data_IF_460675169414
#
_entry.id   IF_460675169414
#
_cell.length_a   1.000
_cell.length_b   1.000
_cell.length_c   1.000
_cell.angle_alpha   90.00
_cell.angle_beta   90.00
_cell.angle_gamma   90.00
#
_symmetry.space_group_name_H-M   'P 1'
#
loop_
_entity.id
_entity.type
_entity.pdbx_description
1 polymer ?
#
# COMPACT_ATOMS: atom_id res chain seq x y z
N UNK A 1 -14.76 -11.73 -1.79
CA UNK A 1 -15.11 -10.33 -2.77
C UNK A 1 -13.36 -10.49 -3.47
N UNK A 2 -12.63 -10.31 -4.04
CA UNK A 2 -11.43 -10.38 -5.09
C UNK A 2 -11.39 -9.20 -5.47
N UNK A 3 -10.33 -7.98 -5.38
CA UNK A 3 -10.31 -6.59 -5.88
C UNK A 3 -8.92 -6.76 -6.75
N UNK A 4 -8.80 -5.98 -8.04
CA UNK A 4 -8.12 -6.38 -9.06
C UNK A 4 -7.14 -4.73 -8.58
N UNK A 5 -6.27 -5.30 -7.90
CA UNK A 5 -5.21 -4.46 -6.85
C UNK A 5 -4.37 -3.81 -8.06
N UNK A 6 -3.82 -4.69 -9.62
CA UNK A 6 -3.31 -3.87 -10.33
C UNK A 6 -3.79 -2.65 -11.02
N UNK A 7 -5.25 -3.63 -11.00
CA UNK A 7 -5.70 -1.69 -11.91
C UNK A 7 -6.03 -0.83 -10.81
N UNK A 8 -6.15 -0.83 -9.53
CA UNK A 8 -6.42 0.07 -8.57
C UNK A 8 -4.66 0.82 -8.72
N UNK A 9 -3.41 -0.13 -8.54
CA UNK A 9 -2.27 0.56 -8.79
C UNK A 9 -2.48 1.68 -9.91
N UNK A 10 -2.63 1.34 -11.19
CA UNK A 10 -3.52 2.04 -12.45
C UNK A 10 -4.18 2.86 -12.30
N UNK A 11 -4.59 3.45 -11.08
CA UNK A 11 -5.75 4.25 -10.65
C UNK A 11 -5.37 5.47 -9.86
N UNK A 12 -3.96 5.58 -9.25
CA UNK A 12 -2.76 6.14 -8.59
C UNK A 12 -3.05 7.53 -9.45
N UNK A 13 -3.81 8.76 -8.71
CA UNK A 13 -3.77 9.63 -9.27
C UNK A 13 -5.37 10.29 -9.99
N UNK A 14 -5.95 9.22 -10.43
CA UNK A 14 -7.78 9.25 -10.11
C UNK A 14 -8.27 9.62 -8.97
N UNK A 15 -9.77 10.37 -9.52
CA UNK A 15 -10.55 10.40 -7.92
C UNK A 15 -11.34 9.80 -7.99
N UNK A 16 -11.77 8.84 -6.62
CA UNK A 16 -12.76 8.11 -6.25
C UNK A 16 -13.81 7.74 -7.01
N UNK A 17 -14.36 8.75 -7.29
CA UNK A 17 -15.81 8.71 -8.14
C UNK A 17 -15.32 7.91 -9.79
N UNK A 18 -14.06 8.28 -10.56
CA UNK A 18 -13.41 7.50 -11.50
C UNK A 18 -13.47 6.32 -11.43
N UNK A 19 -12.90 5.57 -10.14
CA UNK A 19 -12.66 4.54 -9.39
C UNK A 19 -13.45 3.71 -9.09
N UNK A 20 -14.59 4.28 -8.72
CA UNK A 20 -15.82 3.72 -8.08
C UNK A 20 -16.63 3.48 -9.40
N UNK A 21 -17.18 3.98 -10.70
CA UNK A 21 -17.56 4.17 -11.65
C UNK A 21 -16.76 2.46 -12.45
N UNK A 22 -15.75 2.38 -12.46
CA UNK A 22 -15.27 1.17 -13.08
C UNK A 22 -15.34 0.05 -12.23
N UNK A 23 -16.13 -0.44 -10.99
CA UNK A 23 -16.01 -0.76 -10.35
C UNK A 23 -15.01 -1.63 -9.73
N UNK A 24 -13.53 -0.57 -9.38
CA UNK A 24 -12.97 -1.68 -8.76
C UNK A 24 -13.26 -1.15 -6.84
N UNK A 25 -14.37 -0.53 -6.49
CA UNK A 25 -14.58 -0.53 -5.23
C UNK A 25 -14.98 -0.82 -4.88
N UNK A 26 -15.47 -2.05 -4.30
CA UNK A 26 -16.51 -2.65 -3.94
C UNK A 26 -17.53 -2.19 -3.20
N UNK A 27 -17.49 -1.24 -2.38
CA UNK A 27 -18.16 -0.96 -1.30
C UNK A 27 -19.01 0.64 -1.61
N UNK A 28 -19.97 0.58 -0.98
CA UNK A 28 -20.90 1.90 -0.96
C UNK A 28 -20.51 2.86 -0.39
N UNK A 29 -19.94 2.74 0.61
CA UNK A 29 -18.98 3.45 1.97
C UNK A 29 -18.02 4.60 1.12
N UNK A 30 -18.17 5.37 1.07
CA UNK A 30 -17.04 6.63 0.60
C UNK A 30 -15.98 7.08 1.73
N UNK A 31 -15.08 6.99 1.39
CA UNK A 31 -14.21 7.52 2.00
C UNK A 31 -14.50 8.66 3.07
N UNK A 32 -13.88 8.14 4.15
CA UNK A 32 -14.07 9.54 5.33
C UNK A 32 -12.49 9.68 5.75
N UNK A 33 -12.70 10.67 6.92
CA UNK A 33 -11.78 10.86 7.78
C UNK A 33 -11.73 12.17 8.66
N UNK A 34 -11.22 12.60 9.53
CA UNK A 34 -11.26 13.20 10.68
C UNK A 34 -11.50 15.03 10.30
N UNK A 35 -12.16 15.91 10.90
CA UNK A 35 -12.31 17.15 10.43
C UNK A 35 -10.74 17.62 10.60
N UNK A 36 -10.26 18.40 9.21
CA UNK A 36 -8.91 18.98 9.42
C UNK A 36 -7.85 18.23 9.21
N UNK A 37 -7.91 16.77 8.51
CA UNK A 37 -7.05 16.07 7.95
C UNK A 37 -7.14 15.98 6.43
N UNK A 38 -5.65 16.75 6.02
CA UNK A 38 -5.21 16.45 3.97
C UNK A 38 -5.67 15.78 3.84
N UNK A 39 -6.02 14.30 4.40
CA UNK A 39 -6.61 13.28 3.43
C UNK A 39 -7.84 12.66 3.83
N UNK A 40 -8.72 11.70 3.21
CA UNK A 40 -9.62 11.12 3.47
C UNK A 40 -9.41 9.69 3.06
N UNK A 41 -9.76 8.09 3.97
CA UNK A 41 -9.24 7.26 3.85
C UNK A 41 -10.43 5.86 3.55
N UNK A 42 -9.89 4.75 3.08
CA UNK A 42 -11.42 3.56 2.77
C UNK A 42 -10.08 2.22 3.17
N UNK A 43 -10.58 2.11 4.40
CA UNK A 43 -10.48 0.74 4.77
C UNK A 43 -10.66 -0.36 4.49
N UNK A 44 -10.17 -1.01 3.00
CA UNK A 44 -11.22 -2.23 2.34
C UNK A 44 -10.47 -3.32 3.55
N UNK A 45 -10.63 -3.39 4.67
CA UNK A 45 -9.98 -4.52 5.87
C UNK A 45 -10.51 -6.21 5.31
N UNK A 46 -11.44 -6.28 4.35
CA UNK A 46 -11.51 -8.19 4.47
C UNK A 46 -10.28 -8.06 3.09
N UNK A 47 -10.11 -7.11 1.99
CA UNK A 47 -9.28 -7.36 1.29
C UNK A 47 -7.96 -7.19 1.46
N UNK A 48 -7.82 -6.91 2.62
CA UNK A 48 -6.95 -6.43 3.19
C UNK A 48 -5.86 -5.18 2.58
N UNK A 49 -6.58 -4.52 2.11
CA UNK A 49 -5.94 -3.12 1.35
C UNK A 49 -6.81 -1.79 1.86
N UNK A 50 -6.04 -0.86 2.14
CA UNK A 50 -6.52 0.43 2.69
C UNK A 50 -5.83 1.45 1.33
N UNK A 51 -6.69 2.59 1.37
CA UNK A 51 -6.89 3.83 0.29
C UNK A 51 -6.84 4.85 1.23
N UNK A 52 -5.85 5.70 0.58
CA UNK A 52 -5.89 7.58 0.98
C UNK A 52 -6.04 7.92 -0.42
N UNK A 53 -6.93 8.96 0.16
CA UNK A 53 -7.51 10.18 -0.84
C UNK A 53 -7.18 11.76 -0.47
N UNK A 54 -6.66 12.55 -1.11
CA UNK A 54 -6.93 13.79 -1.29
C UNK A 54 -8.00 14.37 -0.53
N UNK A 55 -8.03 15.14 0.55
CA UNK A 55 -9.50 15.39 1.11
C UNK A 55 -10.20 16.80 0.03
N UNK A 56 -9.37 17.37 -0.50
CA UNK A 56 -9.88 18.57 -1.54
C UNK A 56 -11.03 17.49 -2.95
N UNK A 57 -9.71 16.78 -3.44
CA UNK A 57 -10.56 16.37 -5.22
C UNK A 57 -10.85 14.89 -4.84
N UNK A 58 -10.65 14.71 -3.66
CA UNK A 58 -10.78 12.81 -3.89
C UNK A 58 -9.80 12.41 -4.74
N UNK A 59 -8.70 13.12 -5.31
CA UNK A 59 -7.28 11.69 -5.96
C UNK A 59 -6.89 11.24 -5.25
N UNK A 60 -7.09 9.61 -5.64
CA UNK A 60 -6.61 8.53 -4.66
C UNK A 60 -4.65 8.65 -4.91
N UNK A 61 -3.99 8.90 -3.67
CA UNK A 61 -3.08 9.08 -3.40
C UNK A 61 -2.05 8.13 -2.86
N UNK A 62 -2.43 6.65 -2.37
CA UNK A 62 -1.91 5.86 -1.80
C UNK A 62 -2.87 4.86 -1.43
N UNK A 63 -1.84 3.47 -1.63
CA UNK A 63 -2.94 2.23 -1.84
C UNK A 63 -1.68 1.45 -0.80
N UNK A 64 -2.21 0.83 0.16
CA UNK A 64 -1.62 -0.35 0.83
C UNK A 64 -2.39 -1.21 1.41
N UNK A 65 -1.23 -2.40 1.19
CA UNK A 65 -1.70 -3.78 1.20
C UNK A 65 -1.04 -4.36 2.35
N UNK A 66 -1.98 -4.68 3.27
CA UNK A 66 -1.61 -5.55 4.65
C UNK A 66 -1.43 -6.83 3.83
N UNK A 67 -0.36 -7.44 4.09
CA UNK A 67 0.16 -9.23 3.94
C UNK A 67 0.34 -9.70 5.01
N UNK A 68 0.59 -9.36 5.79
CA UNK A 68 1.04 -9.76 7.54
C UNK A 68 -0.06 -9.11 8.53
N UNK A 69 -0.78 -9.77 9.36
CA UNK A 69 -1.52 -8.88 10.16
C UNK A 69 -1.24 -9.48 11.28
N UNK A 70 -0.44 -9.19 12.37
CA UNK A 70 -0.54 -9.49 13.37
C UNK A 70 -1.28 -9.72 14.75
N UNK A 71 -2.35 -8.92 14.46
CA UNK A 71 -4.20 -8.74 15.19
C UNK A 71 -4.86 -9.97 14.62
N UNK A 72 -4.27 -10.58 13.52
CA UNK A 72 -5.19 -11.90 12.66
C UNK A 72 -4.14 -12.92 12.46
N UNK A 73 -3.31 -13.51 13.38
CA UNK A 73 -2.39 -14.53 12.67
C UNK A 73 -2.89 -15.39 11.66
N UNK A 74 -4.20 -15.51 11.36
CA UNK A 74 -4.59 -16.91 10.02
C UNK A 74 -4.86 -16.20 8.92
N UNK A 75 -4.55 -14.57 8.60
CA UNK A 75 -5.19 -14.08 7.90
C UNK A 75 -4.06 -13.76 6.55
N UNK A 76 -4.76 -14.46 5.03
CA UNK A 76 -3.74 -14.36 4.31
C UNK A 76 -4.95 -13.88 3.27
N UNK A 77 -3.62 -12.94 2.49
CA UNK A 77 -3.98 -11.71 1.89
C UNK A 77 -4.82 -12.21 0.59
N UNK A 78 -5.97 -11.99 0.33
CA UNK A 78 -7.10 -12.48 -0.25
C UNK A 78 -7.25 -12.62 -1.95
N UNK A 79 -6.19 -11.36 -2.27
CA UNK A 79 -6.04 -11.14 -3.58
C UNK A 79 -4.81 -11.20 -4.29
N UNK A 80 -4.62 -11.55 -5.77
CA UNK A 80 -3.38 -11.67 -6.57
C UNK A 80 -3.05 -10.40 -6.25
N UNK A 81 -1.42 -11.14 -6.53
CA UNK A 81 -0.65 -9.62 -6.01
C UNK A 81 -0.36 -9.37 -7.25
N UNK A 82 -0.13 -7.56 -7.52
CA UNK A 82 0.59 -7.51 -8.90
C UNK A 82 2.27 -7.70 -8.94
N UNK A 83 1.94 -8.46 -10.09
CA UNK A 83 3.62 -8.71 -10.78
C UNK A 83 4.81 -7.81 -10.69
N UNK A 84 5.82 -7.92 -9.81
CA UNK A 84 6.20 -9.59 -9.87
C UNK A 84 6.08 -10.28 -8.11
N UNK A 85 5.26 -9.12 -7.35
CA UNK A 85 5.23 -9.66 -6.12
C UNK A 85 4.17 -10.73 -6.00
N UNK A 86 5.00 -11.83 -5.17
CA UNK A 86 4.58 -13.06 -4.26
C UNK A 86 4.26 -13.12 -2.72
N UNK A 87 3.13 -14.14 -2.56
CA UNK A 87 2.92 -13.96 -1.32
C UNK A 87 4.25 -14.36 -0.46
N UNK A 88 4.11 -14.15 1.11
CA UNK A 88 5.35 -14.43 1.91
C UNK A 88 6.83 -14.22 1.39
N UNK A 89 6.78 -13.08 1.30
CA UNK A 89 8.05 -12.31 0.72
C UNK A 89 9.00 -12.11 1.55
N UNK A 90 10.33 -12.48 1.89
CA UNK A 90 11.39 -11.73 2.57
C UNK A 90 12.16 -10.63 2.08
N UNK A 91 12.69 -10.12 2.80
CA UNK A 91 13.72 -8.93 2.68
C UNK A 91 14.55 -9.30 1.96
N UNK A 92 15.32 -10.62 2.14
CA UNK A 92 16.31 -11.18 1.10
C UNK A 92 15.91 -11.44 -0.38
N UNK A 93 14.53 -11.63 -0.45
CA UNK A 93 13.60 -11.73 -1.92
C UNK A 93 13.26 -10.55 -2.72
N UNK A 94 12.59 -9.52 -1.61
CA UNK A 94 13.04 -8.33 -2.28
C UNK A 94 13.83 -7.85 -2.96
N UNK A 95 15.01 -7.96 -1.85
CA UNK A 95 16.78 -7.44 -2.65
C UNK A 95 17.17 -7.81 -3.73
N UNK A 96 16.52 -9.67 -4.35
CA UNK A 96 16.65 -10.15 -5.03
C UNK A 96 15.83 -9.94 -6.42
N UNK A 97 15.17 -9.51 -6.57
CA UNK A 97 14.03 -8.97 -7.59
C UNK A 97 14.05 -7.31 -7.76
N UNK A 98 14.42 -6.26 -6.68
CA UNK A 98 13.98 -5.12 -7.21
C UNK A 98 15.26 -4.08 -6.51
N UNK A 99 16.37 -4.75 -6.26
CA UNK A 99 17.55 -4.65 -6.18
C UNK A 99 17.97 -3.92 -4.61
N UNK A 100 18.66 -2.87 -4.80
CA UNK A 100 18.97 -2.05 -3.49
C UNK A 100 17.82 -1.00 -4.09
N UNK A 101 17.66 -0.86 -2.11
CA UNK A 101 16.49 0.70 -1.73
C UNK A 101 16.90 1.70 -2.43
N UNK A 102 16.26 2.53 -2.23
CA UNK A 102 16.54 4.27 -2.76
C UNK A 102 17.00 4.73 -1.17
N UNK A 103 16.09 4.10 -0.29
CA UNK A 103 16.06 4.43 1.07
C UNK A 103 15.54 3.47 1.95
N UNK A 104 16.10 3.29 2.69
CA UNK A 104 16.11 2.78 4.33
C UNK A 104 16.11 2.90 5.25
N UNK A 105 15.31 2.44 6.12
CA UNK A 105 14.99 3.01 7.64
C UNK A 105 15.33 1.32 8.38
N UNK A 106 16.33 1.60 9.44
CA UNK A 106 16.55 0.72 10.49
C UNK A 106 15.43 0.02 11.10
N UNK A 107 15.59 -1.11 12.28
CA UNK A 107 14.67 -1.39 12.82
C UNK A 107 14.09 -0.17 14.15
N UNK A 108 13.16 0.11 14.64
CA UNK A 108 13.27 1.15 15.36
C UNK A 108 11.86 1.26 16.08
N UNK A 109 12.05 1.42 17.88
CA UNK A 109 11.04 1.90 18.20
C UNK A 109 10.33 3.23 17.66
N UNK A 110 9.07 3.07 17.62
CA UNK A 110 8.12 3.90 17.65
C UNK A 110 7.36 4.27 19.13
N UNK A 111 7.23 5.06 19.64
CA UNK A 111 6.12 4.79 21.11
C UNK A 111 6.63 3.44 21.67
N UNK A 112 5.16 2.54 21.87
CA UNK A 112 5.17 1.10 22.69
C UNK A 112 5.21 -0.10 21.35
N UNK A 113 5.67 0.95 19.96
CA UNK A 113 5.90 -0.56 18.69
C UNK A 113 6.40 -0.41 18.42
N UNK A 114 6.91 -1.44 18.46
CA UNK A 114 8.09 -2.09 17.13
C UNK A 114 8.21 -2.34 16.12
N UNK A 115 9.16 -1.41 14.89
CA UNK A 115 9.04 -1.80 13.57
C UNK A 115 10.20 -2.40 12.92
N UNK A 116 9.94 -3.10 12.34
CA UNK A 116 11.18 -3.80 11.50
C UNK A 116 11.64 -2.60 10.34
N UNK A 117 12.84 -3.12 9.49
CA UNK A 117 12.78 -2.51 8.22
C UNK A 117 11.56 -1.63 7.56
N UNK A 118 12.28 -0.61 7.53
CA UNK A 118 11.01 0.15 6.05
C UNK A 118 12.39 0.53 4.96
N UNK A 119 11.55 0.13 3.52
CA UNK A 119 12.31 0.58 2.45
C UNK A 119 11.69 1.16 1.36
N UNK A 120 12.60 1.82 0.55
CA UNK A 120 12.14 2.14 -0.50
C UNK A 120 12.44 2.46 -1.89
N UNK A 121 11.59 2.05 -3.01
CA UNK A 121 12.18 1.69 -4.34
C UNK A 121 10.92 2.59 -5.32
N UNK A 122 11.58 2.96 -6.60
CA UNK A 122 10.89 3.40 -7.84
C UNK A 122 10.49 2.25 -8.63
N UNK A 123 9.56 2.26 -8.82
CA UNK A 123 8.61 1.37 -10.11
C UNK A 123 8.56 2.45 -10.98
N UNK A 124 9.53 1.98 -12.24
CA UNK A 124 9.62 2.44 -13.76
C UNK A 124 8.31 1.77 -14.59
N UNK A 125 7.40 0.87 -14.02
CA UNK A 125 6.71 0.27 -15.25
C UNK A 125 5.33 0.45 -14.87
N UNK A 126 4.68 1.59 -14.45
CA UNK A 126 3.69 2.09 -13.75
C UNK A 126 3.29 3.53 -14.98
N UNK A 127 2.15 3.84 -15.28
CA UNK A 127 1.70 4.95 -16.10
C UNK A 127 1.82 6.06 -15.45
N UNK A 128 2.42 6.42 -13.99
CA UNK A 128 2.67 7.13 -13.74
C UNK A 128 3.88 7.04 -13.11
N UNK A 129 4.84 7.48 -12.32
CA UNK A 129 5.88 7.51 -11.75
C UNK A 129 5.48 6.96 -10.13
N UNK A 130 5.35 5.89 -9.74
CA UNK A 130 5.24 5.42 -8.77
C UNK A 130 6.47 4.75 -7.49
N UNK A 131 6.30 5.29 -6.49
CA UNK A 131 7.16 4.22 -5.67
C UNK A 131 6.46 3.30 -4.29
N UNK A 132 7.40 2.54 -4.74
CA UNK A 132 6.33 1.16 -3.35
C UNK A 132 7.63 1.85 -2.25
N UNK A 133 6.82 1.39 -1.05
CA UNK A 133 7.66 1.16 -0.13
C UNK A 133 6.91 -0.12 0.68
N UNK A 134 7.94 -0.79 1.43
CA UNK A 134 7.81 -2.43 1.81
C UNK A 134 8.41 -2.16 3.19
N UNK A 135 7.28 -2.64 3.86
CA UNK A 135 7.52 -2.22 5.43
C UNK A 135 8.22 -3.78 5.93
N UNK A 136 9.02 -4.26 6.78
CA UNK A 136 9.20 -5.60 7.24
C UNK A 136 8.34 -5.54 8.40
N UNK A 137 8.41 -6.79 9.21
CA UNK A 137 7.85 -7.24 10.48
C UNK A 137 9.33 -7.14 10.83
N UNK A 138 9.74 -7.92 12.35
CA UNK A 138 11.05 -8.28 13.11
C UNK A 138 11.90 -9.34 12.80
N UNK A 139 11.46 -10.34 12.05
CA UNK A 139 11.34 -11.23 11.46
C UNK A 139 12.17 -11.20 9.82
N UNK A 140 11.97 -9.81 9.40
CA UNK A 140 12.01 -9.27 8.23
C UNK A 140 11.26 -9.85 6.89
N UNK A 141 10.06 -10.44 7.11
CA UNK A 141 8.58 -10.72 6.18
C UNK A 141 8.28 -9.30 5.95
N UNK A 142 7.90 -9.58 4.33
CA UNK A 142 7.10 -8.17 3.69
C UNK A 142 5.61 -7.94 4.78
N UNK A 143 5.67 -7.32 5.04
CA UNK A 143 3.93 -7.06 6.18
C UNK A 143 3.21 -6.35 5.64
N UNK A 144 3.80 -4.88 4.92
CA UNK A 144 2.41 -4.05 3.81
C UNK A 144 3.94 -3.69 3.25
N UNK A 145 2.83 -3.54 1.88
CA UNK A 145 3.55 -2.77 0.79
C UNK A 145 2.31 -1.93 0.09
N UNK A 146 3.45 -0.32 0.09
CA UNK A 146 2.35 0.89 0.00
C UNK A 146 2.99 1.49 -1.50
N UNK A 147 2.22 1.84 -2.46
CA UNK A 147 2.47 2.52 -3.49
C UNK A 147 2.17 3.69 -3.29
N UNK A 148 2.20 4.64 -4.05
CA UNK A 148 2.10 6.76 -3.99
C UNK A 148 2.67 6.69 -5.27
N UNK A 149 2.20 7.67 -5.86
CA UNK A 149 2.92 8.69 -6.82
C UNK A 149 4.13 9.21 -6.05
N UNK A 150 5.18 8.74 -6.69
CA UNK A 150 6.75 9.68 -6.35
C UNK A 150 6.93 10.99 -5.87
N UNK A 151 5.87 11.88 -6.06
CA UNK A 151 5.81 13.14 -5.50
C UNK A 151 5.27 13.44 -4.33
N UNK A 152 4.43 12.12 -3.77
CA UNK A 152 3.82 11.90 -2.49
C UNK A 152 4.53 11.48 -1.45
N UNK A 153 5.68 10.83 -2.04
CA UNK A 153 6.62 10.73 -1.03
C UNK A 153 7.18 11.50 0.16
N UNK A 154 6.82 11.00 1.21
CA UNK A 154 7.21 11.42 2.70
C UNK A 154 8.45 10.30 3.48
N UNK A 155 9.50 10.95 3.32
CA UNK A 155 11.14 10.30 4.27
C UNK A 155 11.48 10.81 5.22
#
# INVERSE_FOLDING_TARGET
>A
MTINVEALINSLGKTYQEIFDKGLIPYKTKPSGFPGDSDISLNMAKEGTFLSFLRENKVLTEITLTLINHKRPNFIFPNELPSPLIPQMSRQWIHRHFGQPEKSLPPRKRLTREIGWTELYTLLNFRISTSMQVDYDLLEQVRMVTFLPTSEVRW
#
